data_IF_168533650853
#
_entry.id   IF_168533650853
#
_cell.length_a   1.000
_cell.length_b   1.000
_cell.length_c   1.000
_cell.angle_alpha   90.00
_cell.angle_beta   90.00
_cell.angle_gamma   90.00
#
_symmetry.space_group_name_H-M   'P 1'
#
loop_
_entity.id
_entity.type
_entity.pdbx_description
1 polymer ?
#
# COMPACT_ATOMS: atom_id res chain seq x y z
N UNK A 1 21.87 35.30 -23.39
CA UNK A 1 21.84 34.34 -22.29
C UNK A 1 20.55 34.08 -21.86
N UNK A 2 20.14 35.22 -20.79
CA UNK A 2 19.22 35.72 -20.45
C UNK A 2 17.37 35.62 -20.96
N UNK A 3 18.04 36.16 -22.12
CA UNK A 3 16.81 36.50 -23.51
C UNK A 3 16.46 34.55 -23.75
N UNK A 4 17.40 34.39 -23.93
CA UNK A 4 16.99 32.15 -24.40
C UNK A 4 16.40 31.30 -22.76
N UNK A 5 16.70 32.21 -21.54
CA UNK A 5 16.16 31.52 -20.48
C UNK A 5 14.82 32.06 -20.30
N UNK A 6 14.37 33.15 -20.99
CA UNK A 6 13.07 33.21 -20.69
C UNK A 6 12.15 32.89 -21.74
N UNK A 7 13.36 32.63 -22.90
CA UNK A 7 11.95 31.50 -23.81
C UNK A 7 11.80 30.28 -23.20
N UNK A 8 12.85 29.37 -22.71
CA UNK A 8 12.42 28.12 -22.52
C UNK A 8 11.53 28.30 -21.03
N UNK A 9 11.53 29.37 -20.45
CA UNK A 9 11.04 28.93 -18.96
C UNK A 9 9.31 29.10 -19.85
N UNK A 10 8.95 30.40 -20.72
CA UNK A 10 7.43 29.99 -21.20
C UNK A 10 7.08 29.15 -22.10
N UNK A 11 8.48 28.42 -22.27
CA UNK A 11 7.75 27.15 -23.31
C UNK A 11 7.07 25.81 -22.33
N UNK A 12 8.45 25.70 -21.25
CA UNK A 12 7.89 24.91 -20.21
C UNK A 12 6.66 25.55 -19.39
N UNK A 13 6.19 26.92 -19.55
CA UNK A 13 4.55 26.78 -18.52
C UNK A 13 3.44 26.83 -19.89
N UNK A 14 3.72 26.78 -21.24
CA UNK A 14 2.85 26.45 -22.11
C UNK A 14 2.94 24.92 -22.54
N UNK A 15 3.28 24.15 -21.63
CA UNK A 15 3.40 22.48 -21.90
C UNK A 15 2.40 22.13 -20.58
N UNK A 16 2.36 22.65 -19.84
CA UNK A 16 1.73 23.22 -18.15
C UNK A 16 0.05 22.31 -18.40
N UNK A 17 -0.24 23.82 -18.90
CA UNK A 17 -1.70 23.44 -19.43
C UNK A 17 -2.54 22.70 -20.52
N UNK A 18 -1.92 22.01 -21.01
CA UNK A 18 -2.27 21.31 -21.87
C UNK A 18 -2.08 19.64 -21.09
N UNK A 19 -1.85 19.73 -20.13
CA UNK A 19 -2.10 18.06 -19.03
C UNK A 19 -3.08 18.20 -18.07
N UNK A 20 -4.00 18.92 -18.14
CA UNK A 20 -5.36 19.05 -17.46
C UNK A 20 -6.39 18.75 -18.10
N UNK A 21 -6.66 17.34 -18.34
CA UNK A 21 -8.32 17.20 -18.12
C UNK A 21 -8.65 15.76 -19.63
N UNK A 22 -8.57 14.79 -18.86
CA UNK A 22 -8.90 13.64 -19.13
C UNK A 22 -9.67 13.34 -18.06
N UNK A 23 -11.14 13.42 -17.81
CA UNK A 23 -11.60 12.56 -16.77
C UNK A 23 -11.40 11.24 -16.44
N UNK A 24 -10.70 10.88 -15.20
CA UNK A 24 -11.11 9.35 -14.95
C UNK A 24 -12.66 9.52 -14.86
N UNK A 25 -13.20 8.38 -15.59
CA UNK A 25 -14.47 7.90 -15.69
C UNK A 25 -14.64 7.03 -14.29
N UNK A 26 -14.87 7.46 -13.17
CA UNK A 26 -15.32 6.93 -12.00
C UNK A 26 -15.84 5.71 -12.92
N UNK A 27 -14.76 3.93 -12.45
CA UNK A 27 -15.17 2.90 -12.61
C UNK A 27 -16.62 2.69 -11.96
N UNK A 28 -17.92 2.31 -12.67
CA UNK A 28 -18.53 1.59 -11.90
C UNK A 28 -18.32 0.51 -11.26
N UNK A 29 -18.84 0.62 -10.05
CA UNK A 29 -18.19 -0.29 -8.69
C UNK A 29 -18.37 -1.67 -9.42
N UNK A 30 -17.60 -2.70 -9.24
CA UNK A 30 -17.97 -3.99 -10.07
C UNK A 30 -18.83 -4.59 -9.02
N UNK A 31 -20.15 -5.64 -9.67
CA UNK A 31 -21.10 -6.59 -8.80
C UNK A 31 -20.40 -7.28 -8.11
N UNK A 32 -18.83 -6.98 -7.72
CA UNK A 32 -18.26 -8.41 -7.01
C UNK A 32 -18.71 -8.81 -5.49
N UNK A 33 -19.05 -10.01 -5.88
CA UNK A 33 -19.28 -10.62 -4.14
C UNK A 33 -19.02 -10.02 -3.16
N UNK A 34 -19.84 -9.75 -2.21
CA UNK A 34 -19.11 -8.64 -0.41
C UNK A 34 -18.28 -9.70 0.09
N UNK A 35 -18.86 -11.04 0.12
CA UNK A 35 -18.46 -11.59 1.07
C UNK A 35 -17.63 -12.89 0.40
N UNK A 36 -16.73 -13.76 1.11
CA UNK A 36 -15.95 -15.27 0.95
C UNK A 36 -15.75 -15.56 1.74
N UNK A 37 -16.37 -16.98 1.71
CA UNK A 37 -15.91 -17.66 2.47
C UNK A 37 -14.91 -18.77 2.33
N UNK A 38 -14.07 -18.87 3.64
CA UNK A 38 -12.70 -19.63 3.41
C UNK A 38 -12.45 -21.13 4.37
N UNK A 39 -12.17 -21.87 4.15
CA UNK A 39 -12.59 -22.95 4.60
C UNK A 39 -11.22 -22.96 5.24
N UNK A 40 -10.77 -23.48 6.99
CA UNK A 40 -9.66 -23.54 7.32
C UNK A 40 -9.91 -24.64 8.45
N UNK A 41 -8.46 -25.69 8.46
CA UNK A 41 -8.99 -26.71 9.70
C UNK A 41 -9.43 -26.85 10.79
N UNK A 42 -9.45 -25.28 11.65
CA UNK A 42 -9.50 -25.21 12.88
C UNK A 42 -9.82 -23.73 13.23
N UNK A 43 -10.45 -22.76 13.82
CA UNK A 43 -10.37 -21.39 14.54
C UNK A 43 -9.34 -21.06 15.25
N UNK A 44 -8.73 -20.05 15.58
CA UNK A 44 -7.62 -20.36 16.42
C UNK A 44 -8.30 -20.41 17.79
N UNK A 45 -7.38 -20.60 18.82
CA UNK A 45 -8.17 -20.68 20.29
C UNK A 45 -8.19 -19.35 21.08
N UNK A 46 -7.23 -18.78 20.36
CA UNK A 46 -7.29 -17.17 21.09
C UNK A 46 -7.10 -16.02 20.04
N UNK A 47 -7.68 -14.89 20.37
CA UNK A 47 -7.32 -13.79 19.47
C UNK A 47 -6.49 -13.08 19.33
N UNK A 48 -5.51 -13.38 20.66
CA UNK A 48 -4.22 -12.63 21.58
C UNK A 48 -3.00 -12.56 20.05
N UNK A 49 -2.50 -11.48 19.87
CA UNK A 49 -1.88 -11.36 18.74
C UNK A 49 -0.14 -12.34 19.38
N UNK A 50 0.60 -13.12 19.00
CA UNK A 50 1.93 -13.46 19.62
C UNK A 50 1.92 -14.59 20.13
N UNK A 51 0.09 -15.21 21.15
CA UNK A 51 0.34 -16.10 21.97
C UNK A 51 0.49 -17.43 21.29
N UNK A 52 0.18 -17.72 19.73
CA UNK A 52 0.47 -19.09 19.23
C UNK A 52 1.29 -18.43 18.03
N UNK A 53 1.72 -19.64 17.19
CA UNK A 53 2.19 -19.46 16.10
C UNK A 53 1.80 -20.65 15.47
N UNK A 54 0.30 -20.30 14.25
CA UNK A 54 -0.35 -21.31 13.67
C UNK A 54 -0.61 -20.64 11.76
N UNK A 55 -0.32 -22.01 11.56
CA UNK A 55 -0.56 -21.13 9.87
C UNK A 55 -1.90 -20.71 9.66
N UNK A 56 -3.06 -21.69 10.24
CA UNK A 56 -4.72 -20.99 10.57
C UNK A 56 -4.59 -19.74 11.22
N UNK A 57 -3.99 -19.42 12.04
CA UNK A 57 -4.33 -17.80 12.71
C UNK A 57 -3.99 -16.96 11.64
N UNK A 58 -2.59 -17.11 10.75
CA UNK A 58 -2.77 -16.21 9.98
C UNK A 58 -3.84 -15.59 8.92
N UNK A 59 -4.38 -17.30 8.85
CA UNK A 59 -6.16 -17.20 7.71
C UNK A 59 -6.31 -15.76 8.59
N UNK A 60 -7.14 -15.50 9.84
CA UNK A 60 -7.73 -14.69 10.76
C UNK A 60 -7.42 -13.32 10.69
N UNK A 61 -5.85 -13.10 11.31
CA UNK A 61 -5.54 -12.66 12.41
C UNK A 61 -5.13 -11.25 10.56
N UNK A 62 -4.78 -11.76 9.95
CA UNK A 62 -4.20 -10.63 8.82
C UNK A 62 -5.62 -10.01 8.16
N UNK A 63 -6.65 -10.43 8.60
CA UNK A 63 -8.16 -9.77 8.27
C UNK A 63 -8.76 -8.80 9.29
N UNK A 64 -8.02 -9.03 10.70
CA UNK A 64 -8.82 -8.87 11.54
C UNK A 64 -7.68 -7.26 12.57
N UNK A 65 -6.55 -7.51 12.34
CA UNK A 65 -5.43 -6.50 12.99
C UNK A 65 -4.89 -6.20 11.71
N UNK A 66 -4.14 -4.79 11.99
CA UNK A 66 -3.34 -4.28 10.76
C UNK A 66 -1.51 -4.23 11.50
N UNK A 67 -1.07 -4.50 10.64
CA UNK A 67 0.40 -4.23 10.92
C UNK A 67 1.13 -2.81 10.40
N UNK A 68 2.29 -2.37 11.12
CA UNK A 68 2.89 -1.59 10.95
C UNK A 68 3.39 -1.47 9.57
N UNK A 69 3.70 -3.00 8.91
CA UNK A 69 4.42 -2.56 7.36
C UNK A 69 3.91 -4.22 7.24
N UNK A 70 3.73 -4.62 6.24
CA UNK A 70 3.35 -5.45 5.51
C UNK A 70 4.25 -6.56 4.41
N UNK A 71 4.39 -7.64 3.98
CA UNK A 71 5.35 -8.48 3.23
C UNK A 71 4.74 -7.98 2.01
N UNK A 72 4.81 -7.52 0.99
CA UNK A 72 4.28 -7.46 -0.56
C UNK A 72 4.61 -8.95 -1.18
N UNK A 73 3.59 -9.97 -0.99
CA UNK A 73 3.39 -11.23 -1.65
C UNK A 73 2.91 -11.39 -3.12
N UNK A 74 2.39 -10.29 -3.68
CA UNK A 74 2.00 -10.07 -4.87
C UNK A 74 3.50 -9.75 -5.99
N UNK A 75 4.18 -8.56 -5.42
CA UNK A 75 4.70 -7.95 -6.51
C UNK A 75 6.26 -8.79 -5.87
N UNK A 76 6.58 -9.31 -5.00
CA UNK A 76 7.71 -9.76 -4.62
C UNK A 76 8.66 -9.07 -3.49
N UNK A 77 8.53 -7.63 -3.54
CA UNK A 77 9.07 -6.29 -2.83
C UNK A 77 10.11 -6.63 -1.70
N UNK A 78 9.56 -7.42 -1.13
CA UNK A 78 9.73 -7.82 -0.17
C UNK A 78 8.77 -7.07 1.23
N UNK A 79 8.77 -5.80 0.88
CA UNK A 79 7.91 -5.12 2.01
C UNK A 79 6.77 -3.87 1.18
N UNK A 80 5.43 -3.54 2.31
CA UNK A 80 4.79 -2.88 1.46
C UNK A 80 4.38 -1.79 2.99
N UNK A 81 3.72 -0.87 2.50
CA UNK A 81 3.18 -0.11 3.92
C UNK A 81 1.71 -0.34 4.29
N UNK A 82 2.00 -0.59 5.90
CA UNK A 82 0.05 -0.78 6.33
C UNK A 82 0.07 0.38 7.50
N UNK A 83 -0.29 0.27 8.39
CA UNK A 83 -0.23 1.43 9.15
C UNK A 83 0.69 2.75 9.62
N UNK A 84 2.16 1.93 9.49
CA UNK A 84 3.37 2.98 8.84
C UNK A 84 3.75 2.98 7.50
N UNK A 85 3.58 4.04 7.07
CA UNK A 85 3.53 4.61 5.81
C UNK A 85 4.50 4.75 5.15
N UNK A 86 6.11 4.85 6.13
CA UNK A 86 6.74 4.34 5.60
C UNK A 86 8.09 4.59 7.05
N UNK A 87 9.29 3.94 6.96
CA UNK A 87 10.44 3.50 7.80
C UNK A 87 11.49 3.60 7.39
N UNK A 88 12.13 3.88 8.12
CA UNK A 88 13.97 3.68 8.10
C UNK A 88 14.44 3.45 8.94
N UNK A 89 15.72 2.75 8.04
CA UNK A 89 16.73 1.62 9.15
C UNK A 89 17.54 2.80 9.48
N UNK A 90 17.51 2.89 10.93
CA UNK A 90 18.79 4.03 11.37
C UNK A 90 20.63 3.48 11.52
N UNK A 91 20.08 1.94 11.97
CA UNK A 91 21.47 1.15 12.24
C UNK A 91 20.78 -0.67 12.15
N UNK A 92 21.56 -0.74 12.74
CA UNK A 92 21.35 -3.00 12.80
C UNK A 92 20.24 -3.27 13.62
N UNK A 93 20.21 -2.04 14.74
CA UNK A 93 19.17 -2.52 15.94
C UNK A 93 17.55 -1.83 15.56
N UNK A 94 18.01 -0.61 15.19
CA UNK A 94 16.74 0.29 15.34
C UNK A 94 16.17 0.49 14.15
N UNK A 95 14.85 0.19 14.02
CA UNK A 95 13.67 1.10 12.63
C UNK A 95 13.01 2.18 13.17
N UNK A 96 12.90 3.02 12.66
CA UNK A 96 11.85 4.05 12.87
C UNK A 96 10.92 3.83 12.16
N UNK A 97 9.69 4.26 12.48
CA UNK A 97 8.44 3.61 11.41
C UNK A 97 7.16 4.88 11.48
#
# INVERSE_FOLDING_TARGET
>A
MKKFLLVCLIALLAVSAFAGGSGEKAAKGSDMPKEITVAIPALPATMEPGKEVLVSMYRVFMNVYDNLIFTDYQNNTGMMPGLAESWKQIDSQTLEV
#
